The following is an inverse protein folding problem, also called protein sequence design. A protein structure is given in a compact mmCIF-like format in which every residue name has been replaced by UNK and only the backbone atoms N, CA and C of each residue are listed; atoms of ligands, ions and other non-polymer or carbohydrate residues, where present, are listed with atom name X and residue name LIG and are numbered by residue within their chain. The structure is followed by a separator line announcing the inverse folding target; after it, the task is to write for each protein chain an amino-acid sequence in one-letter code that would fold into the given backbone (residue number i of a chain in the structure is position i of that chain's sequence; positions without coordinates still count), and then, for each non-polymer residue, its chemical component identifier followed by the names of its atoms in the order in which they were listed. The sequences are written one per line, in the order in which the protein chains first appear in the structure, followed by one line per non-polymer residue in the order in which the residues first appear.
data_IF_101106635894
#
_entry.id   IF_101106635894
#
_cell.length_a   1.000
_cell.length_b   1.000
_cell.length_c   1.000
_cell.angle_alpha   90.00
_cell.angle_beta   90.00
_cell.angle_gamma   90.00
#
_symmetry.space_group_name_H-M   'P 1'
#
loop_
_entity.id
_entity.type
_entity.pdbx_description
1 polymer ?
#
# COMPACT_ATOMS: atom_id res chain seq x y z
N UNK A 1 -9.19 1.54 -17.62
CA UNK A 1 -10.43 1.21 -16.78
C UNK A 1 -10.70 2.55 -15.63
N UNK A 2 -11.78 2.92 -15.26
CA UNK A 2 -11.86 4.24 -14.53
C UNK A 2 -10.90 3.90 -13.03
N UNK A 3 -10.62 3.89 -12.36
CA UNK A 3 -10.37 3.33 -10.59
C UNK A 3 -11.13 4.01 -10.34
N UNK A 4 -12.63 3.54 -9.28
CA UNK A 4 -13.42 3.98 -8.45
C UNK A 4 -12.67 4.39 -6.92
N UNK A 5 -12.53 5.11 -6.47
CA UNK A 5 -12.72 5.48 -4.97
C UNK A 5 -13.37 4.35 -4.00
N UNK A 6 -12.53 3.61 -3.46
CA UNK A 6 -12.88 2.97 -2.23
C UNK A 6 -14.11 3.83 -1.21
N UNK A 7 -15.14 3.12 -0.81
CA UNK A 7 -16.01 3.80 0.73
C UNK A 7 -15.96 2.75 1.38
N UNK A 8 -15.46 2.90 2.71
CA UNK A 8 -15.86 2.20 3.83
C UNK A 8 -16.45 2.56 4.99
N UNK A 9 -17.46 1.39 5.55
CA UNK A 9 -17.89 1.36 6.62
C UNK A 9 -17.09 1.62 7.47
N UNK A 10 -17.82 1.78 8.68
CA UNK A 10 -16.74 2.32 10.33
C UNK A 10 -16.66 0.59 10.45
N UNK A 11 -17.03 -0.51 10.41
CA UNK A 11 -16.89 -1.71 10.43
C UNK A 11 -16.00 -1.74 9.94
N UNK A 12 -15.79 -1.83 8.03
CA UNK A 12 -15.07 -2.21 7.30
C UNK A 12 -13.32 -1.22 8.01
N UNK A 13 -13.22 0.39 7.81
CA UNK A 13 -12.18 0.93 8.93
C UNK A 13 -11.89 0.17 9.78
N UNK A 14 -12.52 -0.45 11.30
CA UNK A 14 -12.04 -1.04 12.11
C UNK A 14 -11.59 -1.68 11.58
N UNK A 15 -11.90 -3.38 10.76
CA UNK A 15 -10.98 -3.96 10.81
C UNK A 15 -9.82 -3.76 10.12
N UNK A 16 -9.60 -2.79 8.68
CA UNK A 16 -8.07 -2.32 8.34
C UNK A 16 -7.33 -2.23 9.33
N UNK A 17 -7.86 -1.05 10.64
CA UNK A 17 -6.78 -0.92 11.48
C UNK A 17 -6.31 -2.09 12.10
N UNK A 18 -7.50 -2.82 12.83
CA UNK A 18 -7.26 -4.15 13.32
C UNK A 18 -6.28 -5.44 12.73
N UNK A 19 -6.60 -5.31 11.33
CA UNK A 19 -5.42 -6.12 10.95
C UNK A 19 -4.08 -5.59 10.94
N UNK A 20 -4.02 -4.11 10.39
CA UNK A 20 -2.77 -3.53 10.66
C UNK A 20 -2.33 -3.73 12.18
N UNK A 21 -3.19 -3.31 13.36
CA UNK A 21 -2.06 -3.37 14.63
C UNK A 21 -2.05 -5.20 14.69
N UNK A 22 -2.85 -6.08 14.34
CA UNK A 22 -2.46 -7.43 14.13
C UNK A 22 -1.12 -7.87 13.17
N UNK A 23 -0.74 -7.59 12.38
CA UNK A 23 0.76 -7.87 11.68
C UNK A 23 1.55 -7.09 12.33
N UNK A 24 1.25 -5.58 12.90
CA UNK A 24 2.31 -4.33 13.48
C UNK A 24 1.36 -3.92 14.40
N UNK A 25 1.91 -4.68 15.83
CA UNK A 25 1.50 -4.23 17.46
C UNK A 25 2.06 -2.87 17.54
N UNK A 26 3.27 -2.55 17.05
CA UNK A 26 3.97 -1.11 17.30
C UNK A 26 3.73 0.14 16.55
N UNK A 27 2.15 -0.03 15.74
CA UNK A 27 1.64 0.67 14.70
C UNK A 27 1.43 1.63 15.37
N UNK A 28 1.79 3.31 15.28
CA UNK A 28 1.56 4.37 16.31
C UNK A 28 -0.04 5.20 15.30
N UNK A 29 -0.15 6.11 16.04
CA UNK A 29 -1.67 7.17 15.48
C UNK A 29 -0.68 7.24 13.76
N UNK A 30 0.45 7.53 13.63
CA UNK A 30 0.54 8.31 12.56
C UNK A 30 0.93 7.52 11.58
N UNK A 31 0.97 5.99 11.72
CA UNK A 31 0.93 4.66 10.89
C UNK A 31 -0.32 4.37 10.25
N UNK A 32 -1.54 4.53 11.27
CA UNK A 32 -3.00 4.28 11.01
C UNK A 32 -3.40 5.48 10.16
N UNK A 33 -3.04 6.79 10.39
CA UNK A 33 -3.16 7.77 9.31
C UNK A 33 -3.02 7.12 8.06
N UNK A 34 -1.39 7.20 8.12
CA UNK A 34 -0.79 6.93 6.93
C UNK A 34 -1.75 5.49 6.13
N UNK A 35 -1.99 4.30 7.04
CA UNK A 35 -2.79 3.18 6.03
C UNK A 35 -3.76 3.76 6.16
N UNK A 36 -5.13 4.51 6.59
CA UNK A 36 -6.08 4.58 5.94
C UNK A 36 -5.84 5.36 4.80
N UNK A 37 -4.92 6.68 4.74
CA UNK A 37 -5.02 7.23 3.48
C UNK A 37 -4.70 6.39 2.40
N UNK A 38 -3.85 5.19 2.42
CA UNK A 38 -3.50 4.19 1.45
C UNK A 38 -4.66 3.58 1.31
N UNK A 39 -5.79 3.01 2.05
CA UNK A 39 -6.90 1.91 1.90
C UNK A 39 -7.93 3.25 0.93
N UNK A 40 -7.99 4.24 1.38
CA UNK A 40 -8.90 5.40 0.60
C UNK A 40 -8.18 5.83 -0.82
N UNK A 41 -7.08 6.18 -1.28
CA UNK A 41 -6.30 6.97 -2.35
C UNK A 41 -4.82 6.02 -2.85
N UNK A 42 -4.73 4.91 -2.19
CA UNK A 42 -3.77 3.67 -2.78
C UNK A 42 -2.39 4.88 -3.10
N UNK A 43 -1.49 4.77 -4.30
CA UNK A 43 -0.47 4.80 -4.28
C UNK A 43 -0.55 6.40 -5.50
N UNK A 44 -1.84 7.10 -5.64
CA UNK A 44 -2.26 8.19 -6.09
C UNK A 44 -1.63 9.37 -5.63
N UNK A 45 -0.92 9.41 -4.09
CA UNK A 45 0.20 10.61 -4.39
C UNK A 45 1.62 10.41 -4.69
N UNK A 46 1.69 9.04 -5.36
CA UNK A 46 3.01 9.36 -6.26
C UNK A 46 2.99 9.97 -7.37
N UNK A 47 4.12 10.65 -8.00
CA UNK A 47 4.36 11.48 -9.22
C UNK A 47 4.78 10.30 -10.24
N UNK A 48 3.34 10.07 -11.10
CA UNK A 48 3.37 9.39 -11.81
C UNK A 48 4.28 8.85 -13.14
N UNK A 49 5.50 9.01 -13.12
CA UNK A 49 6.81 9.10 -13.80
C UNK A 49 6.87 7.19 -13.58
N UNK A 50 6.74 6.38 -14.88
CA UNK A 50 6.89 5.11 -14.72
C UNK A 50 8.62 5.05 -14.94
N UNK A 51 9.21 5.46 -14.91
CA UNK A 51 10.84 5.10 -15.26
C UNK A 51 10.95 5.87 -13.77
N UNK A 52 10.72 6.83 -13.07
CA UNK A 52 11.37 7.32 -11.57
C UNK A 52 10.64 6.05 -10.47
N UNK A 53 9.31 5.52 -10.75
CA UNK A 53 8.93 4.37 -10.23
C UNK A 53 9.96 3.10 -9.85
N UNK A 54 10.26 2.72 -11.71
CA UNK A 54 11.35 2.05 -11.67
C UNK A 54 12.66 1.86 -11.25
N UNK A 55 13.10 3.30 -10.93
CA UNK A 55 14.61 3.39 -10.68
C UNK A 55 14.85 3.47 -9.28
N UNK A 56 13.61 4.09 -8.54
CA UNK A 56 13.39 3.81 -7.35
C UNK A 56 13.35 2.29 -6.81
N UNK A 57 12.66 1.75 -7.24
CA UNK A 57 12.39 -0.01 -6.84
C UNK A 57 13.59 -0.46 -7.00
N UNK A 58 14.74 -0.45 -8.42
CA UNK A 58 15.63 -0.59 -8.56
C UNK A 58 17.14 -0.32 -7.56
N UNK A 59 17.07 0.62 -6.87
CA UNK A 59 17.66 1.35 -6.00
C UNK A 59 17.51 0.83 -4.71
N UNK A 60 15.81 0.45 -4.27
CA UNK A 60 16.11 -0.16 -3.27
C UNK A 60 16.18 -1.70 -3.03
N UNK A 61 15.46 -2.21 -4.01
CA UNK A 61 15.93 -3.81 -4.46
C UNK A 61 17.55 -4.17 -3.76
N UNK A 62 18.47 -2.86 -4.69
CA UNK A 62 20.24 -3.24 -4.43
C UNK A 62 20.45 -2.95 -2.97
N UNK A 63 19.94 -2.25 -2.60
CA UNK A 63 20.05 -1.32 -0.94
C UNK A 63 19.63 -2.53 0.53
N UNK A 64 18.10 -2.67 -0.06
CA UNK A 64 17.32 -4.07 0.74
C UNK A 64 18.05 -4.43 1.49
N UNK A 65 18.22 -4.86 3.12
CA UNK A 65 18.55 -6.10 3.94
C UNK A 65 17.24 -6.75 3.83
N UNK A 66 18.01 -8.13 3.68
CA UNK A 66 16.69 -9.26 3.06
C UNK A 66 16.15 -9.19 4.73
N UNK A 67 14.55 -8.60 4.71
CA UNK A 67 14.15 -9.31 6.08
C UNK A 67 12.77 -8.80 5.14
N UNK A 68 11.71 -9.72 5.69
CA UNK A 68 10.30 -10.01 5.54
C UNK A 68 9.64 -11.18 5.26
N UNK A 69 9.16 -11.42 6.52
CA UNK A 69 7.87 -12.80 6.41
C UNK A 69 6.46 -12.63 5.68
N UNK A 70 5.80 -11.64 5.51
CA UNK A 70 4.63 -10.71 4.96
C UNK A 70 4.76 -10.49 3.24
N UNK A 71 4.37 -11.40 2.89
CA UNK A 71 4.87 -11.24 0.93
C UNK A 71 3.24 -10.26 0.48
N UNK A 72 1.69 -10.03 1.51
CA UNK A 72 1.36 -8.95 0.30
C UNK A 72 0.13 -8.79 2.17
N UNK A 73 -0.47 -8.33 2.23
CA UNK A 73 -1.39 -7.38 2.92
C UNK A 73 -2.95 -6.50 2.37
N UNK A 74 -3.70 -6.91 2.66
CA UNK A 74 -4.80 -6.27 2.47
C UNK A 74 -5.42 -4.91 3.45
N UNK A 75 -5.24 -4.25 2.42
CA UNK A 75 -5.65 -2.55 3.20
C UNK A 75 -6.80 -2.13 2.88
N UNK A 76 -7.79 -2.90 1.83
CA UNK A 76 -9.14 -2.17 1.85
C UNK A 76 -10.19 -3.06 1.92
N UNK A 77 -10.53 -3.32 2.57
CA UNK A 77 -11.51 -4.71 2.96
C UNK A 77 -11.55 -5.62 1.79
N UNK A 78 -10.70 -5.86 0.78
CA UNK A 78 -11.57 -6.71 -0.27
C UNK A 78 -11.98 -5.73 -1.36
N UNK A 79 -12.06 -3.93 -0.90
CA UNK A 79 -12.61 -3.59 -2.15
C UNK A 79 -12.10 -2.47 -3.00
N UNK A 80 -10.96 -2.68 -1.82
CA UNK A 80 -9.67 -1.40 -2.70
C UNK A 80 -8.34 -1.85 -2.64
N UNK A 81 -7.59 -1.28 -1.96
CA UNK A 81 -6.08 -1.63 -2.11
C UNK A 81 -5.08 -2.53 -1.25
N UNK A 82 -4.24 -3.20 -1.83
CA UNK A 82 -3.26 -4.07 -1.27
C UNK A 82 -1.79 -3.25 -1.15
N UNK A 83 -1.13 -3.96 -0.23
CA UNK A 83 0.31 -3.55 -0.17
C UNK A 83 0.84 -4.98 -0.15
N UNK A 84 1.78 -5.05 -1.67
CA UNK A 84 2.73 -5.93 -2.19
C UNK A 84 3.88 -6.06 -1.44
N UNK A 85 4.70 -6.85 -0.82
CA UNK A 85 5.99 -6.52 -0.32
C UNK A 85 7.31 -7.13 -2.06
N UNK A 86 7.65 -6.37 -1.88
CA UNK A 86 8.86 -6.21 -3.16
C UNK A 86 9.63 -7.18 -2.77
N UNK A 87 10.11 -7.67 -1.96
CA UNK A 87 10.80 -9.03 -1.69
C UNK A 87 10.08 -10.30 -2.16
N UNK A 88 9.06 -10.38 -1.87
CA UNK A 88 7.87 -11.61 -2.36
C UNK A 88 8.09 -11.23 -4.00
N UNK A 89 7.70 -10.22 -4.72
CA UNK A 89 7.56 -10.53 -6.08
C UNK A 89 9.47 -10.99 -6.66
N UNK A 90 10.39 -10.56 -5.54
CA UNK A 90 11.65 -11.26 -6.52
C UNK A 90 12.11 -12.44 -6.29
N UNK A 91 11.41 -12.61 -5.06
CA UNK A 91 11.99 -14.40 -3.95
C UNK A 91 10.91 -15.36 -4.59
N UNK A 92 9.96 -15.21 -5.60
CA UNK A 92 9.28 -16.26 -6.17
C UNK A 92 10.00 -16.80 -6.84
N UNK A 93 10.71 -18.16 -6.14
CA UNK A 93 11.40 -19.40 -7.46
C UNK A 93 9.93 -19.31 -9.22
N UNK A 94 10.50 -19.64 -9.91
CA UNK A 94 9.59 -19.69 -11.48
C UNK A 94 8.86 -20.31 -11.28
N UNK A 95 9.14 -21.67 -10.72
CA UNK A 95 8.19 -22.79 -10.47
C UNK A 95 7.30 -23.12 -9.30
N UNK A 96 7.44 -22.34 -7.86
CA UNK A 96 6.41 -21.92 -7.28
C UNK A 96 5.54 -21.16 -7.73
N UNK A 97 5.46 -19.84 -8.21
CA UNK A 97 4.25 -19.06 -9.10
C UNK A 97 3.32 -19.93 -9.97
N UNK A 98 4.03 -21.39 -10.46
CA UNK A 98 3.01 -22.08 -11.57
C UNK A 98 2.13 -22.94 -10.18
N UNK A 99 3.21 -23.56 -9.05
CA UNK A 99 2.00 -24.12 -8.08
C UNK A 99 0.92 -23.55 -7.15
N UNK A 100 1.21 -22.24 -6.67
CA UNK A 100 0.63 -21.77 -5.93
C UNK A 100 -0.81 -20.53 -6.57
N UNK A 101 -0.98 -20.92 -8.02
CA UNK A 101 -1.36 -20.70 -8.64
C UNK A 101 -3.24 -20.93 -7.84
N UNK A 102 -3.78 -20.42 -6.44
CA UNK A 102 -4.62 -20.40 -6.19
C UNK A 102 -4.90 -19.09 -6.04
N UNK A 103 -3.95 -18.29 -5.18
CA UNK A 103 -4.03 -17.20 -3.92
C UNK A 103 -3.43 -16.01 -5.29
N UNK A 104 -2.84 -16.08 -6.07
CA UNK A 104 -2.62 -15.53 -7.39
C UNK A 104 -2.87 -14.91 -8.57
N UNK A 105 -4.16 -16.45 -8.38
CA UNK A 105 -4.14 -16.94 -9.47
C UNK A 105 -6.18 -16.57 -9.91
N UNK A 106 -6.20 -16.16 -11.28
CA UNK A 106 -6.88 -16.95 -12.46
C UNK A 106 -6.14 -16.74 -13.82
N UNK A 107 -4.70 -15.64 -14.29
CA UNK A 107 -5.16 -14.97 -14.82
C UNK A 107 -3.42 -14.39 -15.32
N UNK A 108 -2.20 -14.43 -14.17
CA UNK A 108 -0.87 -13.99 -15.23
C UNK A 108 -0.41 -14.96 -15.99
N UNK A 109 -0.64 -15.35 -17.48
CA UNK A 109 0.71 -16.46 -17.57
C UNK A 109 1.63 -16.42 -16.99
N UNK A 110 2.25 -17.51 -16.52
CA UNK A 110 3.68 -16.90 -15.81
C UNK A 110 5.14 -17.56 -16.79
N UNK A 111 4.95 -18.03 -17.54
CA UNK A 111 5.26 -18.18 -19.20
C UNK A 111 5.92 -16.56 -19.50
N UNK A 112 5.68 -15.51 -19.28
CA UNK A 112 6.44 -14.15 -19.75
C UNK A 112 7.10 -13.45 -18.39
N UNK A 113 7.54 -13.71 -17.72
CA UNK A 113 8.17 -13.67 -16.25
C UNK A 113 9.43 -14.61 -16.53
N UNK A 114 10.03 -13.40 -17.35
CA UNK A 114 11.88 -13.97 -18.08
C UNK A 114 12.88 -13.72 -16.95
N UNK A 115 12.15 -12.92 -16.03
CA UNK A 115 13.68 -12.00 -15.51
C UNK A 115 13.00 -10.86 -14.31
N UNK A 116 13.44 -10.71 -13.14
CA UNK A 116 13.34 -9.61 -12.53
C UNK A 116 13.10 -8.26 -13.01
N UNK A 117 13.96 -7.75 -14.10
CA UNK A 117 13.70 -6.52 -14.64
C UNK A 117 11.76 -6.84 -14.77
N UNK A 118 11.15 -7.79 -15.69
CA UNK A 118 9.96 -7.85 -15.97
C UNK A 118 9.11 -7.90 -14.95
N UNK A 119 9.39 -8.54 -14.23
CA UNK A 119 8.18 -8.08 -12.59
C UNK A 119 8.47 -6.89 -11.94
N UNK A 120 9.40 -5.94 -12.34
CA UNK A 120 9.77 -4.52 -11.93
C UNK A 120 8.49 -3.63 -12.73
N UNK A 121 8.88 -4.19 -14.11
CA UNK A 121 8.40 -3.27 -15.00
C UNK A 121 6.69 -3.51 -14.45
N UNK A 122 6.14 -4.73 -15.00
CA UNK A 122 5.10 -4.92 -14.38
C UNK A 122 4.10 -4.21 -13.25
N UNK A 123 5.17 -4.38 -12.07
CA UNK A 123 4.52 -3.80 -10.96
C UNK A 123 4.73 -2.48 -10.69
N UNK A 124 5.57 -1.63 -11.71
CA UNK A 124 5.13 0.23 -12.21
C UNK A 124 3.79 0.19 -12.56
N UNK A 125 3.87 -0.42 -13.93
CA UNK A 125 2.85 -0.69 -14.61
C UNK A 125 1.12 -0.97 -13.65
N UNK A 126 1.34 -1.51 -12.72
CA UNK A 126 0.19 -1.96 -12.01
C UNK A 126 0.20 -0.66 -11.11
N UNK A 127 1.34 0.03 -10.13
CA UNK A 127 0.95 1.22 -9.08
C UNK A 127 0.70 2.15 -10.58
N UNK A 128 0.59 2.66 -11.22
CA UNK A 128 0.53 3.65 -11.98
C UNK A 128 -1.15 3.07 -12.50
N UNK A 129 -1.73 2.12 -12.83
CA UNK A 129 -2.89 1.92 -13.05
C UNK A 129 -3.38 1.80 -11.80
N UNK A 130 -3.41 1.82 -10.47
CA UNK A 130 -3.70 1.50 -9.58
C UNK A 130 -4.22 3.45 -8.86
N UNK A 131 -3.27 4.57 -9.60
CA UNK A 131 -3.22 5.72 -9.20
C UNK A 131 -4.50 6.42 -10.28
N UNK A 132 -5.61 7.10 -9.18
CA UNK A 132 -6.45 8.26 -9.56
C UNK A 132 -6.55 9.25 -10.60
N UNK A 133 -6.95 9.02 -11.74
CA UNK A 133 -6.77 10.19 -12.84
C UNK A 133 -6.43 11.72 -12.15
N UNK A 134 -7.40 12.29 -11.32
CA UNK A 134 -7.88 13.43 -10.67
C UNK A 134 -6.61 13.46 -9.31
N UNK A 135 -5.79 12.39 -9.61
CA UNK A 135 -4.89 12.45 -8.34
C UNK A 135 -6.00 12.62 -6.53
N UNK A 136 -5.26 12.87 -5.67
CA UNK A 136 -5.58 13.20 -4.40
C UNK A 136 -6.57 14.57 -4.72
N UNK A 137 -7.83 14.17 -4.06
CA UNK A 137 -9.18 15.45 -3.49
C UNK A 137 -8.60 15.23 -1.94
N UNK A 138 -7.61 16.65 -1.81
CA UNK A 138 -7.37 16.43 -0.08
C UNK A 138 -8.44 17.38 0.72
N UNK A 139 -9.61 17.57 0.21
CA UNK A 139 -10.90 18.02 0.85
C UNK A 139 -11.42 16.52 1.27
N UNK A 140 -11.68 15.78 0.47
CA UNK A 140 -12.24 14.47 0.50
C UNK A 140 -11.39 14.05 1.88
N UNK A 141 -10.30 13.78 1.49
CA UNK A 141 -9.37 13.12 2.23
C UNK A 141 -9.43 13.50 3.78
N UNK A 142 -9.63 14.70 3.69
CA UNK A 142 -9.66 15.74 5.59
C UNK A 142 -11.06 15.26 6.19
N UNK A 143 -11.84 15.54 5.02
CA UNK A 143 -13.38 15.19 5.96
C UNK A 143 -13.60 13.80 6.30
N UNK A 144 -12.64 12.57 5.31
CA UNK A 144 -12.52 11.46 5.85
C UNK A 144 -11.95 11.02 6.80
N UNK A 145 -10.40 11.18 6.69
CA UNK A 145 -9.94 11.14 8.41
C UNK A 145 -10.75 12.06 9.08
N UNK A 146 -11.04 13.21 9.48
CA UNK A 146 -12.25 13.56 10.33
C UNK A 146 -12.98 12.62 10.99
N UNK A 147 -13.96 12.29 10.06
CA UNK A 147 -14.90 11.13 10.00
C UNK A 147 -14.33 9.79 10.84
N UNK A 148 -13.11 9.52 10.79
CA UNK A 148 -12.30 8.62 10.89
C UNK A 148 -11.78 8.62 12.45
N UNK A 149 -11.87 9.67 13.17
CA UNK A 149 -11.00 10.24 14.36
C UNK A 149 -11.64 9.15 15.43
N UNK A 150 -12.77 9.45 15.80
CA UNK A 150 -13.86 9.10 17.13
C UNK A 150 -13.02 7.73 16.87
N UNK A 151 -13.27 6.73 15.58
CA UNK A 151 -12.26 5.24 15.73
C UNK A 151 -11.30 5.03 16.52
N UNK A 152 -10.48 6.08 14.93
CA UNK A 152 -9.12 5.39 15.63
C UNK A 152 -8.62 5.80 17.08
N UNK A 153 -9.06 6.53 17.02
CA UNK A 153 -8.89 7.22 18.84
C UNK A 153 -9.21 6.66 19.99
N UNK A 154 -10.52 5.22 19.41
CA UNK A 154 -10.84 4.41 20.73
C UNK A 154 -9.85 3.28 19.92
N UNK A 155 -9.23 2.82 19.30
CA UNK A 155 -7.68 1.49 19.05
C UNK A 155 -6.80 2.23 19.35
N UNK A 156 -6.30 3.38 18.77
CA UNK A 156 -4.87 3.72 19.24
C UNK A 156 -4.81 5.35 19.85
N UNK A 157 -3.77 5.15 21.05
CA UNK A 157 -4.05 6.86 21.93
C UNK A 157 -3.11 7.73 21.08
N UNK A 158 -3.18 8.34 20.56
CA UNK A 158 -2.22 9.61 19.76
C UNK A 158 -1.63 10.28 21.28
N UNK A 159 -0.23 10.60 20.28
CA UNK A 159 1.16 11.70 21.48
C UNK A 159 0.34 12.79 20.68
N UNK A 160 0.62 13.83 21.31
CA UNK A 160 0.57 15.66 20.74
C UNK A 160 1.49 15.47 19.51
N UNK A 161 2.27 15.22 19.85
CA UNK A 161 3.80 15.22 18.50
C UNK A 161 2.84 14.82 17.34
N UNK A 162 2.13 13.74 17.64
CA UNK A 162 1.57 13.03 16.16
C UNK A 162 0.61 13.46 15.48
N UNK A 163 -0.28 14.16 16.71
CA UNK A 163 -1.39 15.03 15.72
C UNK A 163 -0.89 16.38 15.37
N UNK A 164 0.03 17.12 15.65
CA UNK A 164 0.76 18.15 15.36
C UNK A 164 1.52 17.65 14.10
N UNK A 165 1.96 16.44 13.60
CA UNK A 165 2.36 16.16 12.24
C UNK A 165 1.75 15.75 11.50
N UNK A 166 0.41 15.66 11.76
CA UNK A 166 -0.92 14.98 10.91
C UNK A 166 -1.56 16.26 10.38
N UNK A 167 -1.78 17.56 11.20
CA UNK A 167 -2.34 18.55 11.25
C UNK A 167 -1.27 19.22 10.20
N UNK A 168 0.23 19.40 9.91
CA UNK A 168 1.37 19.79 9.18
C UNK A 168 0.76 19.19 7.75
N UNK A 169 1.07 17.87 8.10
CA UNK A 169 0.85 17.03 7.03
C UNK A 169 -0.75 17.17 5.95
N UNK A 170 -1.75 17.64 7.01
CA UNK A 170 -3.16 18.32 6.01
C UNK A 170 -2.83 19.36 5.70
N UNK A 171 -2.63 20.73 6.04
CA UNK A 171 -2.17 21.61 5.96
C UNK A 171 -1.13 22.07 4.81
N UNK A 172 -0.35 20.92 4.52
CA UNK A 172 1.12 21.25 3.17
C UNK A 172 0.42 20.17 2.47
N UNK A 173 -0.78 19.45 2.83
CA UNK A 173 -1.06 18.18 1.43
C UNK A 173 0.04 17.26 0.98
N UNK A 174 0.63 16.46 2.13
CA UNK A 174 1.73 15.61 1.61
C UNK A 174 1.39 14.50 2.50
N UNK A 175 1.94 13.54 2.28
CA UNK A 175 1.59 12.27 3.28
C UNK A 175 2.81 11.68 4.41
N UNK A 176 2.80 11.69 5.41
CA UNK A 176 4.03 11.48 6.36
C UNK A 176 4.64 10.39 5.84
N UNK A 177 5.46 9.95 6.23
CA UNK A 177 6.50 8.77 6.85
C UNK A 177 5.99 7.97 7.50
N UNK A 178 6.15 6.46 7.13
CA UNK A 178 6.24 5.79 8.83
C UNK A 178 7.34 5.85 10.31
N UNK A 179 6.35 5.78 11.23
CA UNK A 179 7.04 6.28 12.43
C UNK A 179 8.27 5.54 12.27
N UNK A 180 8.96 6.07 13.17
CA UNK A 180 10.73 5.56 13.27
C UNK A 180 10.38 4.26 13.99
N UNK A 181 9.49 3.91 15.14
CA UNK A 181 9.56 2.74 15.36
C UNK A 181 8.76 1.68 14.33
N UNK A 182 8.23 1.91 13.79
CA UNK A 182 7.57 1.12 13.08
C UNK A 182 8.89 0.90 11.33
N UNK A 183 9.11 1.70 11.32
CA UNK A 183 10.63 1.36 9.98
C UNK A 183 11.09 0.58 10.35
N UNK A 184 11.79 1.05 11.75
CA UNK A 184 12.91 0.05 13.04
C UNK A 184 12.54 -1.20 12.45
N UNK A 185 11.49 -1.78 13.12
CA UNK A 185 10.82 -2.84 13.42
C UNK A 185 10.27 -3.87 12.07
N UNK A 186 10.04 -3.02 11.12
CA UNK A 186 8.89 -3.63 9.80
C UNK A 186 9.52 -3.64 9.04
N UNK A 187 10.65 -2.56 8.77
CA UNK A 187 11.40 -2.01 7.54
C UNK A 187 10.38 -2.25 6.15
N UNK A 188 9.64 -1.33 5.94
CA UNK A 188 8.41 -2.00 5.09
C UNK A 188 8.80 -1.79 3.26
N UNK A 189 8.69 -2.52 2.99
CA UNK A 189 9.24 -2.73 1.63
C UNK A 189 7.67 -2.65 0.88
N UNK A 190 6.87 -2.25 0.87
CA UNK A 190 5.24 -2.46 0.24
C UNK A 190 5.38 -1.59 -1.00
N UNK A 191 4.74 -1.89 -2.08
CA UNK A 191 3.72 -1.68 -2.85
C UNK A 191 2.24 -1.62 -2.73
N UNK A 192 1.52 -0.13 -2.75
CA UNK A 192 0.18 -0.31 -2.99
C UNK A 192 -0.09 -0.31 -4.06
N UNK A 193 -1.46 -1.54 -4.45
CA UNK A 193 -1.64 -1.46 -5.77
C UNK A 193 -2.89 -1.55 -5.37
N UNK A 194 -4.10 -1.88 -6.64
CA UNK A 194 -5.74 -1.85 -6.82
C UNK A 194 -6.00 -3.55 -6.16
N UNK A 195 -6.78 -3.89 -6.01
CA UNK A 195 -7.13 -5.65 -6.43
C UNK A 195 -7.25 -5.60 -7.64
N UNK A 196 -7.97 -4.70 -8.21
CA UNK A 196 -8.32 -4.90 -9.87
C UNK A 196 -7.53 -4.73 -11.21
N UNK A 197 -6.07 -4.11 -10.29
CA UNK A 197 -4.76 -4.23 -11.61
C UNK A 197 -4.11 -5.79 -11.32
N UNK A 198 -4.13 -6.65 -10.06
CA UNK A 198 -4.16 -7.90 -10.23
C UNK A 198 -4.36 -8.50 -11.58
N UNK A 199 -5.95 -8.13 -12.04
CA UNK A 199 -6.64 -8.51 -13.19
C UNK A 199 -5.80 -8.16 -14.55
N UNK A 200 -5.06 -6.88 -14.62
CA UNK A 200 -4.32 -6.84 -15.60
C UNK A 200 -2.91 -6.80 -16.22
N UNK A 201 -2.44 -7.94 -15.08
CA UNK A 201 -0.66 -8.56 -15.15
C UNK A 201 -1.33 -9.67 -16.18
N UNK A 202 -2.57 -9.76 -17.18
CA UNK A 202 -3.57 -10.58 -17.00
C UNK A 202 -4.19 -10.03 -18.53
N UNK A 203 -3.65 -9.88 -19.57
CA UNK A 203 -4.28 -10.05 -20.39
C UNK A 203 -2.84 -10.86 -21.31
#
# INVERSE_FOLDING_TARGET
MLMVKPDFTSEEIREIILQEIKLHPRSHYLDVFKLLYQAFYGPSHLEPQREIIIQNMNKEINSMKWKTEIPYQDIGANKGFIRLNLLSIISFPDDYLKQNSKLINKKIPTEYLTGLEDKINILADCILQSCFEDGIDWNDWINKWENCIPLVKSIISPTTEEELIIEDCLTKQIIPTHSKEYRKLYNPHYRVIHHSVLKHIVQ
#
